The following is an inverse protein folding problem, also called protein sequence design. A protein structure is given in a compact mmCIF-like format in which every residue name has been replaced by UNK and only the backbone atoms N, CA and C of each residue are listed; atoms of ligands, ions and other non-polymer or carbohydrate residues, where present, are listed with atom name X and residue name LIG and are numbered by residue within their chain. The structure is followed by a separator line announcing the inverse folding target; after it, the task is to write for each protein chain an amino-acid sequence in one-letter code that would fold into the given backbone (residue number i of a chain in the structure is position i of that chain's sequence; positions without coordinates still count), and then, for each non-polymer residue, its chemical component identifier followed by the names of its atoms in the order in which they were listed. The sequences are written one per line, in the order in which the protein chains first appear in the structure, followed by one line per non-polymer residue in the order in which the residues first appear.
data_IF_986089680969
#
_entry.id   IF_986089680969
#
_cell.length_a   1.000
_cell.length_b   1.000
_cell.length_c   1.000
_cell.angle_alpha   90.00
_cell.angle_beta   90.00
_cell.angle_gamma   90.00
#
_symmetry.space_group_name_H-M   'P 1'
#
loop_
_entity.id
_entity.type
_entity.pdbx_description
1 polymer ?
#
# COMPACT_ATOMS: atom_id res chain seq x y z
N UNK A 1 9.00 -11.63 -13.20
CA UNK A 1 7.47 -10.80 -12.83
C UNK A 1 7.62 -9.69 -12.24
N UNK A 2 8.52 -9.16 -12.71
CA UNK A 2 8.71 -7.61 -12.70
C UNK A 2 8.64 -6.94 -14.19
N UNK A 3 8.66 -8.14 -15.24
CA UNK A 3 8.60 -7.74 -16.48
C UNK A 3 7.28 -7.22 -17.03
N UNK A 4 5.84 -7.31 -16.26
CA UNK A 4 5.18 -6.78 -16.84
C UNK A 4 5.23 -5.25 -16.24
N UNK A 5 5.86 -4.54 -15.09
CA UNK A 5 5.82 -3.19 -15.10
C UNK A 5 7.12 -2.74 -15.42
N UNK A 6 8.19 -3.37 -15.99
CA UNK A 6 9.42 -3.14 -16.41
C UNK A 6 8.86 -3.09 -18.12
N UNK A 7 8.25 -3.82 -18.63
CA UNK A 7 7.51 -3.25 -19.96
C UNK A 7 6.80 -1.75 -20.08
N UNK A 8 5.96 -1.69 -18.63
CA UNK A 8 5.69 -0.55 -18.62
C UNK A 8 6.57 0.59 -18.81
N UNK A 9 7.31 0.54 -18.17
CA UNK A 9 8.32 1.44 -17.64
C UNK A 9 9.87 1.12 -17.55
N UNK A 10 10.92 0.83 -18.56
CA UNK A 10 11.82 0.07 -18.15
C UNK A 10 13.40 0.50 -17.86
N UNK A 11 13.40 1.84 -17.06
CA UNK A 11 14.25 2.89 -16.42
C UNK A 11 13.88 3.06 -15.29
N UNK A 12 13.62 2.09 -14.68
CA UNK A 12 12.87 2.13 -13.42
C UNK A 12 13.85 2.57 -12.25
N UNK A 13 13.91 3.04 -11.36
CA UNK A 13 14.63 3.42 -10.10
C UNK A 13 12.90 3.84 -8.84
N UNK A 14 12.42 2.43 -8.39
CA UNK A 14 11.70 2.49 -7.31
C UNK A 14 11.45 3.50 -6.76
N UNK A 15 10.45 3.67 -5.70
CA UNK A 15 10.63 4.90 -4.65
C UNK A 15 10.82 4.09 -3.07
N UNK A 16 11.65 4.62 -2.13
CA UNK A 16 12.20 4.12 -1.18
C UNK A 16 10.63 3.43 0.04
N UNK A 17 9.09 3.74 -0.82
CA UNK A 17 8.19 3.28 0.05
C UNK A 17 7.82 1.93 -0.38
N UNK A 18 8.11 2.12 -1.68
CA UNK A 18 7.88 0.34 -3.07
C UNK A 18 8.69 -0.47 -2.58
N UNK A 19 9.93 -0.15 -2.77
CA UNK A 19 11.22 -1.10 -2.05
C UNK A 19 10.88 -1.74 -0.85
N UNK A 20 10.34 -1.32 0.27
CA UNK A 20 9.93 -1.66 1.61
C UNK A 20 9.12 -2.65 1.54
N UNK A 21 7.67 -1.92 0.52
CA UNK A 21 6.90 -2.70 0.01
C UNK A 21 7.33 -4.15 -0.40
N UNK A 22 7.69 -4.00 -1.26
CA UNK A 22 8.22 -5.49 -1.72
C UNK A 22 8.97 -6.46 -1.43
N UNK A 23 10.09 -5.76 -0.23
CA UNK A 23 10.97 -6.91 0.54
C UNK A 23 9.40 -7.27 1.53
N UNK A 24 8.50 -6.87 2.27
CA UNK A 24 6.99 -7.47 2.91
C UNK A 24 6.62 -8.30 1.88
N UNK A 25 6.27 -7.62 0.58
CA UNK A 25 5.37 -8.93 -0.38
C UNK A 25 6.03 -10.20 -0.38
N UNK A 26 7.47 -9.98 -1.12
CA UNK A 26 7.94 -11.21 -1.25
C UNK A 26 8.36 -12.30 0.13
N UNK A 27 8.27 -11.45 1.55
CA UNK A 27 7.94 -12.33 2.20
C UNK A 27 6.78 -12.93 2.62
N UNK A 28 5.82 -12.56 2.07
CA UNK A 28 4.41 -13.19 2.22
C UNK A 28 4.47 -14.19 1.06
N UNK A 29 4.91 -14.02 -0.35
CA UNK A 29 5.15 -14.89 -1.18
C UNK A 29 6.03 -16.24 -0.09
N UNK A 30 7.04 -16.27 0.01
CA UNK A 30 7.72 -16.93 0.89
C UNK A 30 7.37 -17.97 1.35
N UNK A 31 6.20 -17.18 2.34
CA UNK A 31 5.23 -18.14 2.98
C UNK A 31 4.38 -19.40 2.16
N UNK A 32 3.88 -18.81 1.10
CA UNK A 32 3.02 -19.65 0.39
C UNK A 32 4.22 -20.78 -0.31
N UNK A 33 5.34 -20.28 -0.62
CA UNK A 33 6.23 -21.42 -1.17
C UNK A 33 6.69 -22.12 -0.27
N UNK A 34 6.91 -22.23 1.28
CA UNK A 34 7.18 -22.71 2.39
C UNK A 34 6.30 -23.09 2.34
N UNK A 35 4.95 -23.01 2.34
CA UNK A 35 3.94 -23.76 2.47
C UNK A 35 3.24 -24.92 1.13
N UNK A 36 4.22 -24.62 -0.17
CA UNK A 36 3.96 -25.62 -1.00
C UNK A 36 5.06 -26.55 -0.65
N UNK A 37 5.84 -26.38 -0.42
CA UNK A 37 7.32 -27.15 -0.32
C UNK A 37 6.83 -28.32 0.88
N UNK A 38 6.13 -27.66 1.67
CA UNK A 38 5.57 -29.07 2.95
C UNK A 38 4.94 -30.03 2.37
N UNK A 39 3.85 -29.36 1.79
CA UNK A 39 2.53 -30.44 1.20
C UNK A 39 3.21 -31.40 0.05
N UNK A 40 4.30 -31.29 -0.97
CA UNK A 40 4.73 -32.01 -1.78
C UNK A 40 5.28 -33.09 -0.87
N UNK A 41 6.20 -32.77 0.28
CA UNK A 41 7.01 -33.68 0.94
C UNK A 41 5.62 -34.86 1.78
N UNK A 42 4.78 -34.43 1.89
CA UNK A 42 3.77 -35.37 2.70
C UNK A 42 3.90 -36.13 4.10
N UNK A 43 4.83 -35.04 4.42
CA UNK A 43 5.74 -35.57 5.30
C UNK A 43 4.42 -35.66 6.96
N UNK A 44 3.42 -34.63 7.19
CA UNK A 44 2.74 -34.83 8.43
C UNK A 44 1.53 -34.16 7.84
N UNK A 45 0.54 -34.39 7.66
CA UNK A 45 -0.79 -34.32 8.32
C UNK A 45 -0.81 -33.28 8.93
N UNK A 46 -0.99 -32.02 8.74
CA UNK A 46 -0.87 -31.17 10.04
C UNK A 46 -1.50 -30.53 9.58
N UNK A 47 -2.94 -30.29 10.96
CA UNK A 47 -4.25 -29.47 11.13
C UNK A 47 -4.39 -28.40 10.20
N UNK A 48 -3.77 -27.07 10.57
CA UNK A 48 -3.61 -25.91 10.17
C UNK A 48 -2.48 -25.21 8.93
N UNK A 49 -2.36 -26.34 8.04
CA UNK A 49 -1.03 -25.21 7.53
C UNK A 49 -1.68 -24.57 6.84
N UNK A 50 -2.98 -24.67 6.19
CA UNK A 50 -2.98 -23.08 5.51
C UNK A 50 -2.94 -21.95 6.43
N UNK A 51 -2.33 -21.87 7.69
CA UNK A 51 -1.99 -20.38 8.13
C UNK A 51 -0.89 -20.04 7.58
N UNK A 52 -0.28 -20.62 7.41
CA UNK A 52 0.89 -20.18 5.92
C UNK A 52 0.51 -19.00 4.76
N UNK A 53 -0.64 -19.21 4.62
CA UNK A 53 -1.13 -18.93 3.23
C UNK A 53 -2.25 -17.75 4.19
N UNK A 54 -2.45 -18.10 5.09
CA UNK A 54 -3.58 -16.44 5.98
C UNK A 54 -2.69 -15.38 6.25
N UNK A 55 -1.55 -16.03 6.97
CA UNK A 55 -0.24 -15.08 7.03
C UNK A 55 -0.02 -14.22 5.92
N UNK A 56 0.06 -14.96 4.73
CA UNK A 56 0.54 -14.37 3.20
C UNK A 56 -0.39 -13.11 3.21
N UNK A 57 -1.65 -13.49 3.77
CA UNK A 57 -2.48 -12.40 2.82
C UNK A 57 -2.77 -11.33 3.74
N UNK A 58 -2.58 -11.81 5.22
CA UNK A 58 -2.25 -10.18 5.91
C UNK A 58 -1.39 -9.49 5.97
N UNK A 59 0.08 -9.91 5.96
CA UNK A 59 1.38 -9.59 5.62
C UNK A 59 1.26 -8.61 4.23
N UNK A 60 0.63 -8.94 3.20
CA UNK A 60 0.78 -8.55 1.71
C UNK A 60 -0.22 -7.51 1.70
N UNK A 61 -1.40 -7.70 2.77
CA UNK A 61 -2.30 -5.99 2.87
C UNK A 61 -1.69 -5.04 3.73
N UNK A 62 -0.72 -5.54 4.65
CA UNK A 62 -0.17 -4.64 5.53
C UNK A 62 0.74 -3.95 5.22
N UNK A 63 1.31 -4.79 4.07
CA UNK A 63 2.76 -4.10 2.97
C UNK A 63 1.98 -3.04 2.29
N UNK A 64 1.04 -3.05 1.87
CA UNK A 64 0.04 -2.24 0.95
C UNK A 64 -0.38 -0.91 1.70
N UNK A 65 -0.78 -1.47 2.91
CA UNK A 65 -1.24 -0.12 3.71
C UNK A 65 0.18 0.53 3.81
N UNK A 66 0.98 0.32 4.34
CA UNK A 66 2.31 0.71 4.46
C UNK A 66 2.53 1.23 3.61
N UNK A 67 2.99 1.13 2.48
CA UNK A 67 3.11 1.52 1.27
C UNK A 67 2.32 2.76 0.88
N UNK A 68 0.71 2.93 0.82
CA UNK A 68 0.16 4.43 0.38
C UNK A 68 0.53 5.08 1.81
N UNK A 69 0.44 5.08 3.09
CA UNK A 69 1.25 6.28 4.15
C UNK A 69 2.41 6.75 4.21
N UNK A 70 3.66 5.61 3.42
CA UNK A 70 4.60 6.18 3.63
C UNK A 70 5.20 6.94 2.14
N UNK A 71 4.08 6.43 0.80
CA UNK A 71 4.67 7.29 0.17
C UNK A 71 3.98 8.27 -0.21
N UNK A 72 2.60 8.57 0.32
CA UNK A 72 2.02 9.74 0.34
C UNK A 72 3.25 11.10 1.49
N UNK A 73 3.72 10.36 3.08
CA UNK A 73 4.54 11.01 3.23
C UNK A 73 5.91 11.72 2.71
N UNK A 74 6.41 10.58 1.68
CA UNK A 74 7.33 10.92 0.84
C UNK A 74 7.17 12.01 0.07
N UNK A 75 6.00 12.39 -0.75
CA UNK A 75 5.55 13.22 -1.36
C UNK A 75 5.54 14.60 -0.90
N UNK A 76 4.52 14.59 0.08
CA UNK A 76 4.45 16.06 0.66
C UNK A 76 5.69 16.98 0.97
N UNK A 77 6.65 16.75 1.23
CA UNK A 77 7.93 17.80 1.37
C UNK A 77 8.12 18.09 -0.48
N UNK A 78 8.02 17.59 -1.31
CA UNK A 78 8.48 17.91 -2.43
C UNK A 78 7.04 19.13 -3.09
N UNK A 79 6.30 18.18 -2.75
CA UNK A 79 4.57 18.88 -3.31
C UNK A 79 5.19 20.48 -2.23
N UNK A 80 5.25 20.20 -1.26
CA UNK A 80 5.02 21.99 -0.50
C UNK A 80 5.97 22.81 -0.64
N UNK A 81 7.26 22.34 -1.38
CA UNK A 81 8.24 23.40 -2.15
C UNK A 81 8.09 23.69 -3.13
N UNK A 82 7.00 22.97 -3.94
CA UNK A 82 6.44 23.48 -5.51
C UNK A 82 5.11 24.16 -5.25
N UNK A 83 4.35 23.99 -4.77
CA UNK A 83 3.31 24.23 -4.54
C UNK A 83 2.52 24.43 -3.22
N UNK A 84 1.34 25.75 -3.86
CA UNK A 84 0.93 26.47 -2.71
C UNK A 84 -0.14 24.83 -2.10
N UNK A 85 -0.29 24.72 -0.75
CA UNK A 85 -0.99 24.04 -0.22
C UNK A 85 -2.95 24.29 -0.69
N UNK A 86 -3.45 23.34 -1.20
CA UNK A 86 -4.92 23.54 -0.91
C UNK A 86 -5.91 22.93 0.22
N UNK A 87 -7.14 23.41 0.39
CA UNK A 87 -7.67 23.49 1.61
C UNK A 87 -7.77 21.75 2.32
N UNK A 88 -7.77 20.68 1.39
CA UNK A 88 -7.66 19.59 1.89
C UNK A 88 -6.51 19.31 2.62
N UNK A 89 -5.09 19.35 2.07
CA UNK A 89 -4.04 19.42 2.69
C UNK A 89 -3.79 20.47 3.53
N UNK A 90 -4.40 21.60 3.86
CA UNK A 90 -4.50 22.33 5.33
C UNK A 90 -4.82 21.46 5.83
N UNK A 91 -6.46 21.02 5.84
CA UNK A 91 -6.96 20.14 6.91
C UNK A 91 -6.32 19.31 7.51
N UNK A 92 -4.86 18.37 6.44
CA UNK A 92 -4.71 17.12 6.94
C UNK A 92 -3.66 17.99 7.51
N UNK A 93 -2.86 19.36 7.65
CA UNK A 93 -1.77 19.49 8.61
C UNK A 93 -2.53 19.91 9.41
N UNK A 94 -3.70 20.59 9.64
CA UNK A 94 -4.01 21.19 10.88
C UNK A 94 -4.49 19.96 11.88
N UNK A 95 -5.43 18.72 11.52
CA UNK A 95 -5.79 17.25 11.68
C UNK A 95 -4.64 16.81 12.19
N UNK A 96 -3.60 16.96 11.79
CA UNK A 96 -1.97 16.40 12.37
C UNK A 96 -1.47 16.96 13.88
N UNK A 97 -2.19 18.50 13.79
CA UNK A 97 -1.65 19.40 15.13
C UNK A 97 -0.89 20.43 14.39
N UNK A 98 -1.06 20.82 13.53
CA UNK A 98 0.27 22.05 12.65
C UNK A 98 -0.87 22.73 12.81
N UNK A 99 -0.48 24.08 13.64
CA UNK A 99 -1.14 24.91 13.79
C UNK A 99 -0.24 26.39 13.80
N UNK A 100 -0.91 27.63 13.65
CA UNK A 100 -0.41 28.53 13.79
C UNK A 100 1.21 28.94 14.63
N UNK A 101 1.03 29.04 16.23
CA UNK A 101 1.62 28.48 17.16
C UNK A 101 3.25 27.95 16.69
N UNK A 102 2.65 26.44 15.99
CA UNK A 102 3.92 25.62 15.02
C UNK A 102 4.01 26.25 13.92
N UNK A 103 3.97 27.12 13.14
CA UNK A 103 4.14 27.65 11.86
C UNK A 103 4.72 28.66 12.04
N UNK A 104 5.26 29.62 13.25
CA UNK A 104 5.63 30.41 14.05
C UNK A 104 6.99 30.22 14.14
N UNK A 105 7.05 28.95 15.10
CA UNK A 105 8.18 28.36 15.54
C UNK A 105 9.12 27.66 14.24
N UNK A 106 8.22 27.07 13.40
CA UNK A 106 8.93 26.43 12.55
C UNK A 106 9.65 27.60 10.99
N UNK A 107 9.59 29.23 11.67
CA UNK A 107 10.11 29.96 10.60
C UNK A 107 11.58 30.10 10.94
N UNK A 108 12.23 29.95 12.39
CA UNK A 108 13.43 29.86 12.94
C UNK A 108 13.58 28.67 12.92
N UNK A 109 13.19 27.64 12.26
CA UNK A 109 14.09 26.18 12.60
C UNK A 109 14.55 25.68 11.34
N UNK A 110 15.85 25.06 11.82
CA UNK A 110 16.97 24.51 10.59
C UNK A 110 16.22 23.56 10.11
N UNK A 111 15.58 22.90 9.86
CA UNK A 111 14.73 21.86 9.29
C UNK A 111 13.34 21.66 8.85
N UNK A 112 12.26 22.92 8.84
CA UNK A 112 10.82 22.80 9.16
C UNK A 112 10.40 21.62 8.10
N UNK A 113 10.44 21.55 7.26
CA UNK A 113 9.69 20.05 6.32
C UNK A 113 10.02 19.21 7.09
N UNK A 114 10.93 18.75 7.98
CA UNK A 114 11.50 17.55 8.33
C UNK A 114 10.11 17.48 9.50
N UNK A 115 9.98 18.42 10.15
CA UNK A 115 9.16 18.30 10.94
C UNK A 115 7.73 18.58 10.75
N UNK A 116 7.55 19.15 9.58
CA UNK A 116 5.95 18.69 9.13
C UNK A 116 5.52 17.47 8.45
N UNK A 117 7.11 16.59 7.86
CA UNK A 117 6.68 15.17 7.54
C UNK A 117 6.22 14.63 8.45
N UNK A 118 6.81 14.58 9.82
CA UNK A 118 6.86 13.76 11.01
C UNK A 118 5.58 14.12 11.80
N UNK A 119 4.53 15.40 11.84
CA UNK A 119 3.27 15.42 12.12
C UNK A 119 2.47 14.54 11.27
N UNK A 120 2.79 14.79 9.85
CA UNK A 120 2.00 14.32 8.95
C UNK A 120 2.35 12.70 9.22
N UNK A 121 3.05 11.94 9.00
CA UNK A 121 3.60 10.84 9.16
C UNK A 121 2.70 9.95 10.07
N UNK A 122 2.95 10.41 11.57
CA UNK A 122 2.53 10.31 13.00
C UNK A 122 0.22 10.11 12.20
N UNK A 123 -0.19 11.14 11.84
CA UNK A 123 -0.83 11.20 11.79
C UNK A 123 -1.72 10.33 10.68
N UNK A 124 -1.13 10.41 9.07
CA UNK A 124 -2.28 9.62 8.65
C UNK A 124 -1.53 7.74 8.84
N UNK A 125 -0.27 7.18 9.63
CA UNK A 125 -0.31 5.97 10.44
C UNK A 125 -1.33 5.68 10.82
N UNK A 126 -3.00 6.17 10.91
CA UNK A 126 -3.88 6.01 11.69
C UNK A 126 -4.66 5.33 10.51
N UNK A 127 -4.45 5.85 9.55
CA UNK A 127 -5.86 6.01 8.33
C UNK A 127 -5.25 4.52 7.95
N UNK A 128 -6.50 3.79 7.57
CA UNK A 128 -6.58 2.31 6.78
C UNK A 128 -6.28 2.41 5.68
N UNK A 129 -5.67 1.83 4.87
CA UNK A 129 -5.63 2.64 3.06
C UNK A 129 -6.46 1.23 2.82
N UNK A 130 -6.68 -0.16 3.53
CA UNK A 130 -7.56 -0.89 2.38
C UNK A 130 -8.90 -0.63 1.55
N UNK A 131 -9.01 0.50 2.09
CA UNK A 131 -10.41 0.82 0.79
C UNK A 131 -9.57 1.63 0.05
N UNK A 132 -10.01 1.46 -1.43
CA UNK A 132 -9.71 2.22 -2.92
C UNK A 132 -9.86 3.88 -2.93
N UNK A 133 -11.27 4.17 -2.06
CA UNK A 133 -11.71 5.15 -1.85
C UNK A 133 -11.18 6.16 -0.69
N UNK A 134 -10.20 5.65 0.20
CA UNK A 134 -9.78 6.16 1.44
C UNK A 134 -8.20 6.04 0.95
N UNK A 135 -7.81 5.44 -0.13
CA UNK A 135 -6.19 5.67 -0.82
C UNK A 135 -6.75 6.61 -2.02
N UNK A 136 -7.95 6.90 -2.75
CA UNK A 136 -7.93 8.49 -3.59
C UNK A 136 -8.14 9.71 -2.60
N UNK A 137 -8.95 9.25 -1.86
CA UNK A 137 -9.02 10.77 -0.40
C UNK A 137 -7.64 11.01 0.06
N UNK A 138 -6.68 9.81 0.38
CA UNK A 138 -5.47 10.69 0.83
C UNK A 138 -4.56 11.22 -0.20
N UNK A 139 -4.26 10.87 -1.22
CA UNK A 139 -3.63 11.55 -2.90
C UNK A 139 -4.44 12.69 -3.54
N UNK A 140 -5.85 12.84 -3.28
CA UNK A 140 -6.31 14.00 -3.97
C UNK A 140 -5.84 15.36 -3.59
N UNK A 141 -5.40 15.46 -1.94
CA UNK A 141 -5.50 16.97 -1.57
C UNK A 141 -3.23 17.06 -2.32
N UNK A 142 -2.99 16.11 -2.99
CA UNK A 142 -1.39 16.14 -3.32
C UNK A 142 -1.74 16.43 -5.32
N UNK A 143 -3.17 16.59 -5.46
CA UNK A 143 -3.38 16.62 -6.81
C UNK A 143 -3.73 15.05 -7.49
N UNK A 144 -3.64 13.94 -7.06
CA UNK A 144 -3.96 12.77 -7.35
C UNK A 144 -5.29 12.49 -7.71
N UNK A 145 -6.21 12.78 -8.83
CA UNK A 145 -6.99 12.33 -9.08
C UNK A 145 -7.44 11.59 -9.87
N UNK A 146 -8.47 9.63 -8.68
CA UNK A 146 -8.72 8.90 -9.41
C UNK A 146 -7.25 8.04 -9.44
N UNK A 147 -6.25 7.82 -8.64
CA UNK A 147 -5.04 7.25 -8.15
C UNK A 147 -5.30 5.84 -8.69
N UNK A 148 -6.09 5.52 -8.05
CA UNK A 148 -6.39 4.28 -8.14
C UNK A 148 -7.38 3.53 -9.14
N UNK A 149 -8.27 3.89 -9.84
CA UNK A 149 -8.39 3.68 -11.38
C UNK A 149 -7.36 4.01 -12.50
N UNK A 150 -6.69 5.30 -12.24
CA UNK A 150 -5.65 5.45 -13.37
C UNK A 150 -4.10 4.20 -12.94
N UNK A 151 -4.56 3.64 -12.06
CA UNK A 151 -3.21 2.58 -11.88
C UNK A 151 -3.76 0.94 -12.56
N UNK A 152 -4.95 0.93 -12.51
CA UNK A 152 -5.51 0.02 -13.16
C UNK A 152 -5.59 0.16 -14.76
N UNK A 153 -6.00 1.50 -15.16
CA UNK A 153 -5.90 1.97 -16.61
C UNK A 153 -4.23 1.56 -17.41
N UNK A 154 -3.51 2.30 -16.30
CA UNK A 154 -2.24 2.16 -16.57
C UNK A 154 -1.78 0.22 -17.11
N UNK A 155 -2.08 -0.35 -16.32
CA UNK A 155 -2.39 -2.01 -16.61
C UNK A 155 -2.72 -2.27 -17.67
N UNK A 156 -4.18 -1.35 -18.05
CA UNK A 156 -5.06 -2.72 -19.20
C UNK A 156 -5.50 -3.75 -18.81
N UNK A 157 -5.93 -3.76 -16.98
CA UNK A 157 -6.78 -5.40 -16.10
C UNK A 157 -7.76 -4.42 -15.56
N UNK A 158 -8.42 -4.23 -16.35
CA UNK A 158 -10.15 -3.94 -15.45
C UNK A 158 -10.48 -4.67 -14.18
N UNK A 159 -9.95 -6.19 -13.97
CA UNK A 159 -10.70 -6.33 -12.96
C UNK A 159 -9.40 -6.45 -11.96
N UNK A 160 -8.49 -5.42 -11.82
CA UNK A 160 -7.19 -5.81 -10.84
C UNK A 160 -7.74 -5.15 -9.49
N UNK A 161 -8.10 -3.80 -9.54
CA UNK A 161 -9.02 -3.52 -8.27
C UNK A 161 -9.71 -4.34 -7.54
N UNK A 162 -10.78 -5.24 -8.23
CA UNK A 162 -11.31 -6.28 -7.76
C UNK A 162 -11.01 -7.05 -7.11
N UNK A 163 -9.85 -7.96 -7.58
CA UNK A 163 -8.63 -9.10 -7.42
C UNK A 163 -7.84 -8.28 -6.04
N UNK A 164 -7.51 -7.37 -6.09
CA UNK A 164 -7.01 -6.66 -4.64
C UNK A 164 -7.84 -6.44 -3.42
N UNK A 165 -9.12 -5.98 -3.97
CA UNK A 165 -10.16 -5.71 -2.76
C UNK A 165 -11.12 -7.25 -2.29
N UNK A 166 -10.97 -8.27 -3.25
CA UNK A 166 -11.19 -9.39 -2.70
C UNK A 166 -9.97 -10.06 -1.60
N UNK A 167 -8.59 -9.57 -1.95
CA UNK A 167 -7.72 -10.00 -1.05
C UNK A 167 -8.42 -9.45 0.17
N UNK A 168 -8.27 -7.99 0.59
CA UNK A 168 -8.77 -7.02 1.70
C UNK A 168 -9.80 -7.60 2.25
N UNK A 169 -10.72 -7.53 1.28
CA UNK A 169 -11.72 -8.74 2.56
C UNK A 169 -11.54 -10.09 3.26
N UNK A 170 -10.64 -10.56 2.69
CA UNK A 170 -10.00 -12.10 2.95
C UNK A 170 -9.40 -12.16 4.06
N UNK A 171 -8.36 -10.71 3.87
CA UNK A 171 -7.65 -10.13 5.55
C UNK A 171 -8.79 -9.87 6.43
N UNK A 172 -9.92 -9.44 5.86
CA UNK A 172 -10.69 -8.81 7.23
C UNK A 172 -11.55 -9.90 8.04
N UNK A 173 -11.54 -10.85 6.92
CA UNK A 173 -12.45 -12.43 7.10
C UNK A 173 -10.86 -12.90 8.75
N UNK A 174 -9.69 -13.22 8.24
CA UNK A 174 -8.87 -13.74 8.55
C UNK A 174 -8.63 -12.38 10.13
N UNK A 175 -8.62 -11.91 10.07
CA UNK A 175 -7.93 -10.94 11.04
C UNK A 175 -9.06 -10.47 12.19
N UNK A 176 -10.14 -10.04 11.70
CA UNK A 176 -11.14 -9.71 12.90
C UNK A 176 -12.53 -11.10 12.76
N UNK A 177 -12.60 -11.85 12.23
CA UNK A 177 -13.50 -12.84 12.21
C UNK A 177 -13.00 -14.33 12.69
N UNK A 178 -11.86 -14.39 12.83
CA UNK A 178 -10.92 -15.36 13.09
C UNK A 178 -10.61 -16.85 11.80
N UNK A 179 -10.88 -15.87 10.46
CA UNK A 179 -11.55 -17.19 9.72
C UNK A 179 -12.74 -18.39 9.61
N UNK A 180 -13.47 -18.08 11.01
CA UNK A 180 -14.15 -19.02 10.88
C UNK A 180 -15.69 -18.56 10.41
N UNK A 181 -16.22 -20.01 10.03
CA UNK A 181 -17.46 -19.87 9.24
C UNK A 181 -18.83 -20.17 10.17
N UNK A 182 -20.00 -20.04 9.68
CA UNK A 182 -20.95 -20.29 10.53
C UNK A 182 -20.97 -21.76 11.25
N UNK A 183 -20.18 -22.84 10.66
CA UNK A 183 -20.26 -24.08 11.58
C UNK A 183 -19.22 -24.11 12.64
N UNK A 184 -18.60 -23.22 12.70
CA UNK A 184 -17.50 -23.06 13.51
C UNK A 184 -16.06 -23.79 13.00
N UNK A 185 -15.70 -23.95 11.74
CA UNK A 185 -14.71 -24.26 11.39
C UNK A 185 -14.13 -23.07 10.67
N UNK A 186 -12.85 -23.25 10.07
CA UNK A 186 -12.18 -22.63 9.55
C UNK A 186 -12.13 -22.18 8.36
N UNK A 187 -12.42 -21.13 7.14
CA UNK A 187 -12.76 -21.25 5.94
C UNK A 187 -11.81 -21.56 4.51
N UNK A 188 -12.15 -22.45 4.00
CA UNK A 188 -10.52 -23.04 2.72
C UNK A 188 -10.20 -21.81 2.41
N UNK A 189 -8.90 -22.00 2.34
CA UNK A 189 -8.32 -21.12 1.44
C UNK A 189 -7.88 -21.42 0.39
N UNK A 190 -7.53 -21.16 -0.72
CA UNK A 190 -7.10 -21.56 -2.16
C UNK A 190 -5.69 -21.12 -2.55
N UNK A 191 -4.74 -21.64 -2.17
CA UNK A 191 -3.31 -21.55 -2.47
C UNK A 191 -2.91 -20.87 -3.85
N UNK A 192 -3.42 -21.34 -5.10
CA UNK A 192 -3.60 -20.65 -6.40
C UNK A 192 -4.27 -19.49 -6.13
N UNK A 193 -5.52 -19.21 -6.00
CA UNK A 193 -6.26 -17.86 -6.26
C UNK A 193 -5.59 -16.77 -5.27
N UNK A 194 -5.28 -17.31 -4.03
CA UNK A 194 -4.19 -16.65 -3.30
C UNK A 194 -3.14 -15.91 -3.82
N UNK A 195 -2.35 -16.82 -4.39
CA UNK A 195 -0.72 -16.64 -4.95
C UNK A 195 -1.10 -15.37 -6.50
N UNK A 196 -2.63 -15.64 -7.30
CA UNK A 196 -2.88 -14.86 -8.24
C UNK A 196 -2.82 -13.18 -7.51
N UNK A 197 -3.86 -13.02 -6.73
CA UNK A 197 -4.29 -11.71 -5.78
C UNK A 197 -3.02 -11.18 -5.50
N UNK A 198 -2.32 -11.93 -4.51
CA UNK A 198 -0.93 -11.51 -4.33
C UNK A 198 -0.05 -10.79 -5.31
N UNK A 199 0.09 -11.25 -6.89
CA UNK A 199 0.82 -10.90 -7.85
C UNK A 199 -0.17 -9.70 -8.19
N UNK A 200 -1.38 -9.80 -8.49
CA UNK A 200 -2.26 -8.17 -8.80
C UNK A 200 -2.03 -7.17 -7.78
N UNK A 201 -1.73 -7.65 -6.55
CA UNK A 201 -1.24 -6.40 -5.51
C UNK A 201 -0.09 -5.94 -5.89
N UNK A 202 0.85 -6.81 -6.51
CA UNK A 202 2.09 -6.23 -6.31
C UNK A 202 1.94 -5.91 -7.69
N UNK A 203 1.29 -5.65 -8.63
CA UNK A 203 1.54 -5.06 -10.15
C UNK A 203 0.18 -3.60 -9.65
N UNK A 204 -0.64 -3.56 -9.05
CA UNK A 204 -1.20 -2.73 -8.91
C UNK A 204 -1.00 -1.21 -8.05
N UNK A 205 -0.31 -1.82 -6.51
CA UNK A 205 0.94 -1.22 -5.84
C UNK A 205 2.39 -0.58 -6.79
N UNK A 206 2.86 -0.99 -7.81
CA UNK A 206 3.74 -0.65 -9.06
C UNK A 206 3.59 0.28 -9.55
N UNK A 207 2.13 -0.38 -10.22
CA UNK A 207 1.60 1.00 -11.03
C UNK A 207 1.15 2.27 -10.55
N UNK A 208 -0.06 2.56 -9.21
CA UNK A 208 0.72 3.19 -8.27
C UNK A 208 1.58 4.19 -8.22
N UNK A 209 2.50 3.35 -7.95
CA UNK A 209 4.33 3.71 -7.70
C UNK A 209 4.58 4.43 -9.03
N UNK A 210 4.84 3.74 -9.94
CA UNK A 210 5.00 4.69 -11.38
C UNK A 210 4.19 5.86 -11.52
N UNK A 211 3.00 5.80 -11.61
CA UNK A 211 2.24 7.13 -11.30
C UNK A 211 2.28 7.95 -10.20
N UNK A 212 3.05 7.95 -9.24
CA UNK A 212 3.38 8.93 -8.48
C UNK A 212 4.48 9.56 -8.52
N UNK A 213 5.64 8.63 -9.16
CA UNK A 213 6.65 9.56 -9.38
C UNK A 213 6.84 10.13 -11.10
N UNK A 214 5.83 10.00 -11.50
CA UNK A 214 5.61 10.77 -13.06
C UNK A 214 5.57 11.99 -12.85
N UNK A 215 4.28 11.63 -11.82
CA UNK A 215 3.88 13.26 -11.13
C UNK A 215 5.10 14.16 -10.35
N UNK A 216 5.57 13.60 -9.38
CA UNK A 216 6.36 13.76 -8.45
C UNK A 216 8.04 14.54 -9.39
N UNK A 217 8.35 14.25 -10.66
CA UNK A 217 9.21 14.39 -11.48
C UNK A 217 9.19 15.89 -11.98
N UNK A 218 7.75 16.39 -12.23
CA UNK A 218 7.21 17.46 -13.16
C UNK A 218 7.28 18.92 -12.21
N UNK A 219 7.16 18.23 -10.67
CA UNK A 219 7.61 19.32 -9.61
C UNK A 219 8.56 19.78 -8.99
N UNK A 220 9.78 18.43 -10.03
CA UNK A 220 10.97 19.10 -9.37
C UNK A 220 11.52 19.91 -10.56
N UNK A 221 11.06 20.00 -11.89
CA UNK A 221 11.42 20.91 -12.95
C UNK A 221 11.10 22.47 -12.50
#
# INVERSE_FOLDING_TARGET
MFDELVKIEPKHKWSKSFLQFNRTWNRSLGLIETWLRINETKAIKIRHESDLIRSSVVLSVAAMDTYFTARFTELIVPYLKTHEPHDDLIRILEESGFNIRKSLVMISMTRPYRRIRALVQNHVERITTQRFDAVDDLFVCLGFKNMCQNAQGLLGRSRIKRSVEILVERRHQIVHDGDINRHDRLRPIGTVTTLKRLKDLNLFVGACDILTRKCSRKWAK
#
